data_IF_586270372807
#
_entry.id   IF_586270372807
#
_cell.length_a   1.000
_cell.length_b   1.000
_cell.length_c   1.000
_cell.angle_alpha   90.00
_cell.angle_beta   90.00
_cell.angle_gamma   90.00
#
_symmetry.space_group_name_H-M   'P 1'
#
loop_
_entity.id
_entity.type
_entity.pdbx_description
1 polymer ?
#
# COMPACT_ATOMS: atom_id res chain seq x y z
N UNK A 1 14.24 -8.30 -14.55
CA UNK A 1 12.56 -8.58 -14.70
C UNK A 1 12.09 -9.74 -14.19
N UNK A 2 10.95 -9.34 -12.73
CA UNK A 2 10.43 -10.81 -11.84
C UNK A 2 9.36 -10.93 -12.31
N UNK A 3 8.90 -12.35 -12.09
CA UNK A 3 7.61 -12.68 -12.35
C UNK A 3 7.05 -13.60 -10.96
N UNK A 4 5.96 -13.36 -10.94
CA UNK A 4 4.96 -13.61 -10.20
C UNK A 4 4.12 -14.40 -10.28
N UNK A 5 3.93 -15.88 -10.68
CA UNK A 5 3.25 -16.93 -11.13
C UNK A 5 2.37 -17.33 -9.77
N UNK A 6 2.98 -17.45 -9.19
CA UNK A 6 1.85 -17.76 -7.83
C UNK A 6 2.15 -17.10 -6.37
N UNK A 7 1.80 -16.88 -5.29
CA UNK A 7 2.61 -16.37 -4.00
C UNK A 7 2.56 -17.68 -3.03
N UNK A 8 2.94 -18.99 -3.02
CA UNK A 8 3.07 -20.11 -2.36
C UNK A 8 4.53 -19.80 -2.20
N UNK A 9 5.11 -20.00 -0.75
CA UNK A 9 5.99 -20.37 -0.35
C UNK A 9 7.33 -18.87 -0.35
N UNK A 10 6.88 -17.58 -0.47
CA UNK A 10 7.17 -16.42 -0.57
C UNK A 10 8.50 -16.15 0.61
N UNK A 11 9.58 -15.49 0.66
CA UNK A 11 10.55 -15.00 1.69
C UNK A 11 10.36 -13.52 1.39
N UNK A 12 9.55 -12.72 2.47
CA UNK A 12 9.82 -11.58 2.28
C UNK A 12 10.70 -10.92 2.19
N UNK A 13 11.65 -11.27 2.78
CA UNK A 13 13.28 -10.42 2.69
C UNK A 13 13.80 -10.60 1.25
N UNK A 14 13.48 -11.57 0.58
CA UNK A 14 14.51 -11.88 -0.32
C UNK A 14 13.66 -11.36 -1.37
N UNK A 15 12.49 -11.40 -1.49
CA UNK A 15 11.76 -10.89 -2.63
C UNK A 15 12.09 -9.19 -2.15
N UNK A 16 12.34 -8.60 -1.19
CA UNK A 16 12.26 -7.13 -0.94
C UNK A 16 13.46 -6.88 -1.78
N UNK A 17 14.58 -7.45 -1.42
CA UNK A 17 15.97 -7.55 -2.31
C UNK A 17 15.75 -7.46 -3.76
N UNK A 18 14.95 -8.72 -4.23
CA UNK A 18 14.88 -8.80 -5.88
C UNK A 18 13.70 -7.13 -6.36
N UNK A 19 13.07 -7.01 -5.71
CA UNK A 19 12.04 -5.74 -6.06
C UNK A 19 12.94 -4.41 -6.17
N UNK A 20 13.95 -4.23 -4.99
CA UNK A 20 14.90 -3.31 -4.96
C UNK A 20 15.55 -2.64 -6.29
N UNK A 21 15.63 -3.96 -7.10
CA UNK A 21 16.76 -3.52 -8.11
C UNK A 21 15.68 -4.23 -8.94
N UNK A 22 14.75 -4.27 -9.31
CA UNK A 22 13.69 -4.22 -10.54
C UNK A 22 13.30 -3.47 -10.92
N UNK A 23 13.17 -3.37 -12.28
CA UNK A 23 12.64 -2.02 -13.31
C UNK A 23 11.26 -2.90 -13.69
N UNK A 24 11.09 -3.77 -13.68
CA UNK A 24 9.52 -4.32 -14.26
C UNK A 24 8.92 -5.69 -13.79
N UNK A 25 8.12 -6.25 -12.99
CA UNK A 25 7.81 -7.73 -12.91
C UNK A 25 6.79 -7.92 -14.12
N UNK A 26 6.10 -8.94 -13.93
CA UNK A 26 4.75 -9.46 -14.63
C UNK A 26 4.28 -10.63 -13.66
N UNK A 27 2.74 -10.29 -13.60
CA UNK A 27 2.41 -11.13 -12.48
C UNK A 27 1.01 -11.28 -12.75
N UNK A 28 0.47 -13.02 -11.83
CA UNK A 28 -0.86 -12.71 -11.90
C UNK A 28 -1.69 -12.38 -10.28
N UNK A 29 -2.50 -11.74 -11.21
CA UNK A 29 -3.03 -10.62 -10.02
C UNK A 29 -4.12 -11.26 -9.58
N UNK A 30 -4.37 -11.64 -8.35
CA UNK A 30 -4.96 -12.07 -7.03
C UNK A 30 -5.71 -11.07 -6.40
N UNK A 31 -6.72 -10.46 -7.03
CA UNK A 31 -6.88 -9.62 -5.30
C UNK A 31 -7.44 -9.74 -4.22
N UNK A 32 -7.82 -11.03 -4.14
CA UNK A 32 -8.09 -11.21 -2.58
C UNK A 32 -7.01 -11.97 -1.83
N UNK A 33 -5.77 -12.22 -2.34
CA UNK A 33 -5.01 -13.03 -2.01
C UNK A 33 -3.83 -12.12 -1.13
N UNK A 34 -3.59 -11.97 -0.06
CA UNK A 34 -3.46 -11.02 0.67
C UNK A 34 -1.63 -10.78 0.48
N UNK A 35 -0.98 -11.92 0.16
CA UNK A 35 0.56 -12.17 -0.60
C UNK A 35 0.65 -11.09 -1.36
N UNK A 36 -0.24 -11.38 -2.65
CA UNK A 36 -0.25 -10.51 -3.81
C UNK A 36 -0.69 -9.27 -3.32
N UNK A 37 -1.30 -8.96 -2.69
CA UNK A 37 -1.13 -7.67 -2.29
C UNK A 37 -0.01 -6.66 -1.27
N UNK A 38 0.75 -7.52 -0.56
CA UNK A 38 2.08 -7.19 0.27
C UNK A 38 3.35 -6.99 -1.15
N UNK A 39 3.08 -7.70 -1.89
CA UNK A 39 4.05 -7.58 -3.04
C UNK A 39 3.73 -6.59 -3.70
N UNK A 40 2.34 -6.30 -4.17
CA UNK A 40 1.60 -5.35 -4.92
C UNK A 40 2.27 -4.19 -4.18
N UNK A 41 1.94 -3.86 -2.70
CA UNK A 41 2.41 -2.77 -2.28
C UNK A 41 4.05 -2.37 -2.13
N UNK A 42 4.98 -3.27 -2.16
CA UNK A 42 6.25 -2.90 -2.24
C UNK A 42 6.85 -2.99 -3.42
N UNK A 43 6.56 -3.88 -4.82
CA UNK A 43 6.35 -3.09 -6.03
C UNK A 43 6.12 -1.68 -6.14
N UNK A 44 5.08 -1.40 -6.05
CA UNK A 44 4.05 0.12 -6.31
C UNK A 44 5.14 1.19 -5.29
N UNK A 45 5.94 1.12 -4.34
CA UNK A 45 6.59 2.35 -3.64
C UNK A 45 7.97 2.41 -4.30
N UNK A 46 8.13 1.10 -5.04
CA UNK A 46 9.16 1.06 -5.72
C UNK A 46 9.53 1.61 -6.85
N UNK A 47 8.29 2.10 -7.57
CA UNK A 47 8.52 2.71 -8.78
C UNK A 47 8.42 1.25 -9.99
N UNK A 48 8.45 0.19 -9.57
CA UNK A 48 8.31 -0.68 -10.66
C UNK A 48 7.20 -0.64 -11.52
N UNK A 49 7.39 -0.76 -12.73
CA UNK A 49 6.15 -1.32 -13.78
C UNK A 49 5.99 -2.35 -13.62
N UNK A 50 4.57 -2.97 -13.78
CA UNK A 50 3.84 -4.07 -13.89
C UNK A 50 3.23 -4.59 -14.81
N UNK A 51 3.32 -5.79 -15.79
CA UNK A 51 2.24 -6.11 -16.19
C UNK A 51 1.73 -7.52 -16.01
N UNK A 52 0.25 -7.25 -15.99
CA UNK A 52 -1.16 -8.60 -15.83
C UNK A 52 -0.84 -9.57 -16.48
N UNK A 53 -0.68 -10.68 -15.93
CA UNK A 53 -0.53 -11.98 -17.16
C UNK A 53 -2.62 -12.17 -17.23
N UNK A 54 -2.93 -12.27 -16.14
CA UNK A 54 -4.24 -12.71 -16.40
C UNK A 54 -5.40 -11.44 -16.75
N UNK A 55 -4.98 -10.85 -17.23
CA UNK A 55 -5.82 -9.27 -17.41
C UNK A 55 -6.90 -9.67 -17.57
N UNK A 56 -7.28 -10.90 -18.80
CA UNK A 56 -8.54 -11.10 -19.38
C UNK A 56 -9.68 -11.51 -18.28
N UNK A 57 -9.29 -12.36 -17.59
CA UNK A 57 -9.92 -12.84 -16.29
C UNK A 57 -10.18 -12.04 -14.97
N UNK A 58 -9.88 -10.46 -15.47
CA UNK A 58 -10.41 -9.75 -14.27
C UNK A 58 -11.53 -8.90 -14.17
N UNK A 59 -12.13 -9.06 -13.21
CA UNK A 59 -13.81 -8.37 -13.42
C UNK A 59 -13.05 -7.04 -13.03
N UNK A 60 -13.09 -5.85 -14.36
CA UNK A 60 -13.58 -4.58 -14.40
C UNK A 60 -14.30 -3.88 -13.96
N UNK A 61 -15.33 -4.67 -13.84
CA UNK A 61 -16.93 -4.02 -14.12
C UNK A 61 -17.38 -3.48 -12.85
N UNK A 62 -16.60 -4.16 -11.54
CA UNK A 62 -16.88 -4.12 -9.77
C UNK A 62 -16.42 -2.59 -9.37
N UNK A 63 -17.26 -1.64 -9.69
CA UNK A 63 -16.47 -0.11 -9.59
C UNK A 63 -16.21 -0.06 -8.11
N UNK A 64 -16.16 -0.70 -7.10
CA UNK A 64 -15.94 -0.07 -5.85
C UNK A 64 -15.15 -0.87 -4.91
N UNK A 65 -14.10 -1.64 -4.95
CA UNK A 65 -13.23 -2.42 -3.88
C UNK A 65 -12.67 -3.10 -4.09
N UNK A 66 -12.30 -3.68 -5.27
CA UNK A 66 -10.73 -4.53 -5.42
C UNK A 66 -9.96 -3.85 -6.09
N UNK A 67 -9.14 -4.60 -5.40
CA UNK A 67 -7.29 -4.44 -6.21
C UNK A 67 -7.15 -4.69 -7.50
N UNK A 68 -8.22 -4.88 -8.06
CA UNK A 68 -7.84 -5.48 -9.67
C UNK A 68 -8.03 -4.31 -10.42
N UNK A 69 -8.72 -2.93 -9.73
CA UNK A 69 -8.61 -2.30 -10.91
C UNK A 69 -7.21 -1.40 -10.88
N UNK A 70 -7.04 -1.18 -9.31
CA UNK A 70 -5.66 -0.24 -9.27
C UNK A 70 -4.64 -0.73 -9.98
N UNK A 71 -4.01 -1.70 -9.61
CA UNK A 71 -3.36 -2.82 -10.47
C UNK A 71 -3.20 -2.86 -11.90
N UNK A 72 -4.68 -2.62 -12.53
CA UNK A 72 -4.55 -2.77 -14.25
C UNK A 72 -4.57 -1.36 -14.07
N UNK A 73 -5.12 -0.29 -13.82
CA UNK A 73 -4.98 1.25 -14.37
C UNK A 73 -3.15 1.62 -13.83
N UNK A 74 -2.29 0.78 -12.90
CA UNK A 74 -1.09 1.27 -13.11
C UNK A 74 -0.36 0.48 -14.12
N UNK A 75 -0.79 -0.57 -14.54
CA UNK A 75 -0.23 -1.42 -15.43
C UNK A 75 -0.29 -0.77 -16.83
N UNK A 76 -0.97 0.20 -17.01
CA UNK A 76 -1.25 0.60 -18.38
C UNK A 76 -0.17 1.90 -18.25
N UNK A 77 0.31 2.48 -16.93
CA UNK A 77 0.83 3.82 -17.26
C UNK A 77 2.60 3.58 -17.34
N UNK A 78 2.79 4.32 -18.47
CA UNK A 78 4.44 4.03 -19.02
C UNK A 78 3.96 3.23 -20.40
N UNK A 79 3.04 2.55 -20.56
CA UNK A 79 2.63 1.97 -21.87
C UNK A 79 2.37 2.65 -23.13
N UNK A 80 3.57 2.70 -24.01
CA UNK A 80 3.31 4.05 -24.89
C UNK A 80 2.71 2.72 -26.25
N UNK A 81 2.33 1.49 -25.94
CA UNK A 81 1.44 0.53 -26.95
C UNK A 81 0.11 0.87 -27.06
N UNK A 82 -0.63 1.40 -25.83
CA UNK A 82 -1.99 1.73 -25.37
C UNK A 82 -1.98 3.23 -26.32
N UNK A 83 -2.57 3.22 -27.74
CA UNK A 83 -2.82 4.22 -28.12
C UNK A 83 -3.63 5.49 -26.91
N UNK A 84 -3.12 6.54 -27.62
CA UNK A 84 -4.12 7.57 -26.92
C UNK A 84 -5.24 7.80 -28.26
N UNK A 85 -5.79 7.23 -27.94
CA UNK A 85 -7.87 6.54 -28.87
C UNK A 85 -8.17 8.01 -28.53
N UNK A 86 -8.58 8.68 -29.91
CA UNK A 86 -9.78 9.59 -30.06
C UNK A 86 -10.62 9.29 -29.35
N UNK A 87 -11.25 10.79 -28.29
CA UNK A 87 -11.99 10.55 -27.01
C UNK A 87 -13.24 10.44 -27.63
N UNK A 88 -13.36 10.02 -28.76
CA UNK A 88 -14.71 9.40 -28.94
C UNK A 88 -14.91 7.82 -29.07
N UNK A 89 -13.85 7.13 -29.14
CA UNK A 89 -13.92 5.56 -29.32
C UNK A 89 -13.41 4.82 -27.55
N UNK A 90 -13.66 6.07 -26.73
CA UNK A 90 -13.20 5.41 -25.73
C UNK A 90 -14.59 4.58 -24.85
N UNK A 91 -14.59 3.30 -25.59
CA UNK A 91 -15.67 2.41 -24.87
C UNK A 91 -16.24 2.44 -23.68
N UNK A 92 -15.36 2.53 -22.42
CA UNK A 92 -15.95 1.99 -20.98
C UNK A 92 -15.14 3.44 -19.87
N UNK A 93 -15.64 3.13 -19.47
CA UNK A 93 -15.36 4.39 -17.92
C UNK A 93 -13.72 3.89 -17.39
N UNK A 94 -13.18 2.51 -17.40
CA UNK A 94 -11.95 2.37 -17.03
C UNK A 94 -10.92 2.90 -18.14
N UNK A 95 -11.50 2.39 -20.07
CA UNK A 95 -10.95 3.52 -20.78
C UNK A 95 -10.45 5.02 -20.73
N UNK A 96 -11.54 5.49 -20.20
CA UNK A 96 -11.64 7.03 -19.98
C UNK A 96 -11.15 7.53 -18.53
N UNK A 97 -10.80 6.90 -17.62
CA UNK A 97 -9.69 6.65 -16.54
C UNK A 97 -8.07 6.52 -16.83
N UNK A 98 -7.96 5.85 -17.74
CA UNK A 98 -6.65 5.12 -17.98
C UNK A 98 -6.04 6.69 -19.08
N UNK A 99 -6.99 7.01 -20.18
CA UNK A 99 -6.26 8.14 -20.97
C UNK A 99 -6.44 9.06 -19.95
N UNK A 100 -6.74 9.51 -18.93
CA UNK A 100 -6.71 11.00 -18.30
C UNK A 100 -5.67 11.11 -17.16
N UNK A 101 -5.19 9.31 -16.95
CA UNK A 101 -3.74 9.27 -16.02
C UNK A 101 -2.79 9.86 -17.36
N UNK A 102 -2.85 8.95 -18.97
CA UNK A 102 -1.88 9.52 -19.49
C UNK A 102 -1.08 11.46 -20.17
N UNK A 103 -2.71 11.47 -19.91
CA UNK A 103 -3.20 13.13 -19.96
C UNK A 103 -2.33 13.77 -19.17
N UNK A 104 -2.33 13.26 -17.50
CA UNK A 104 -1.79 14.30 -17.03
C UNK A 104 -0.27 13.86 -16.72
N UNK A 105 0.04 12.67 -17.30
CA UNK A 105 1.87 12.26 -17.46
C UNK A 105 1.87 12.08 -16.36
N UNK A 106 1.42 11.49 -15.52
CA UNK A 106 1.15 10.55 -14.25
C UNK A 106 2.95 9.57 -14.94
N UNK A 107 3.72 9.60 -13.72
CA UNK A 107 5.06 8.79 -13.68
C UNK A 107 5.20 7.98 -12.89
N UNK A 108 5.62 6.71 -13.06
CA UNK A 108 6.16 5.58 -11.92
C UNK A 108 7.53 6.06 -11.14
N UNK A 109 7.28 6.88 -10.54
CA UNK A 109 8.73 7.08 -9.77
C UNK A 109 8.73 6.32 -8.13
N UNK A 110 10.02 5.88 -8.05
CA UNK A 110 9.83 5.45 -6.54
C UNK A 110 9.29 6.37 -5.42
N UNK A 111 8.95 6.30 -4.86
CA UNK A 111 8.33 6.82 -3.60
C UNK A 111 9.45 6.66 -2.54
N UNK A 112 10.23 8.03 -2.62
CA UNK A 112 11.29 8.53 -1.63
C UNK A 112 11.04 8.14 0.19
N UNK A 113 11.45 7.57 0.88
CA UNK A 113 11.71 7.34 2.15
C UNK A 113 12.14 9.02 2.67
N UNK A 114 11.25 10.04 3.13
CA UNK A 114 11.62 11.33 3.70
C UNK A 114 10.83 11.06 4.92
N UNK A 115 11.05 10.88 6.03
CA UNK A 115 10.04 10.64 7.39
C UNK A 115 10.16 11.97 8.45
N UNK A 116 9.35 12.74 8.68
CA UNK A 116 8.97 13.70 9.42
C UNK A 116 8.75 13.56 10.92
N UNK A 117 9.57 14.29 11.82
CA UNK A 117 9.48 13.61 12.96
C UNK A 117 7.87 14.37 13.61
N UNK A 118 7.68 13.25 14.64
CA UNK A 118 6.17 13.02 15.45
C UNK A 118 4.92 12.99 13.87
N UNK A 119 5.32 11.97 13.25
CA UNK A 119 4.41 12.70 12.23
C UNK A 119 4.14 10.70 11.87
N UNK A 120 2.96 10.05 12.42
CA UNK A 120 2.57 8.94 12.04
C UNK A 120 1.33 7.90 11.11
N UNK A 121 1.75 7.12 10.74
CA UNK A 121 0.66 6.97 9.43
C UNK A 121 -0.39 5.43 10.02
N UNK A 122 -1.42 5.77 10.23
CA UNK A 122 -2.40 4.47 10.98
C UNK A 122 -2.92 3.49 9.68
N UNK A 123 -2.52 2.63 10.05
CA UNK A 123 -2.50 1.55 8.70
C UNK A 123 -3.97 1.16 9.91
N UNK A 124 -5.40 1.17 9.63
CA UNK A 124 -6.25 0.59 9.97
C UNK A 124 -7.64 0.32 8.87
N UNK A 125 -8.77 -0.75 9.11
CA UNK A 125 -9.52 -1.03 8.40
C UNK A 125 -10.77 0.19 7.73
N UNK A 126 -10.95 0.67 6.83
CA UNK A 126 -11.82 1.69 6.37
C UNK A 126 -12.92 1.86 5.98
N UNK A 127 -13.05 0.86 4.70
CA UNK A 127 -14.34 0.42 4.17
C UNK A 127 -15.21 -0.53 5.33
N UNK A 128 -14.77 -1.41 6.05
CA UNK A 128 -15.51 -2.70 6.16
C UNK A 128 -15.72 -2.70 8.02
N UNK A 129 -15.07 -1.47 8.48
CA UNK A 129 -15.07 -1.07 9.85
C UNK A 129 -16.20 -1.15 10.68
N UNK A 130 -15.98 -1.69 11.70
CA UNK A 130 -17.72 -1.10 12.41
C UNK A 130 -17.27 -0.23 13.11
N UNK A 131 -18.96 0.03 13.90
CA UNK A 131 -18.83 1.35 14.59
C UNK A 131 -18.08 1.61 15.79
N UNK A 132 -17.74 0.45 16.30
CA UNK A 132 -16.67 0.58 17.75
C UNK A 132 -15.04 0.65 17.06
N UNK A 133 -14.93 -0.11 15.82
CA UNK A 133 -13.57 0.23 15.21
C UNK A 133 -13.52 1.54 15.11
N UNK A 134 -14.26 2.41 14.28
CA UNK A 134 -14.22 3.46 13.90
C UNK A 134 -14.25 4.21 15.22
N UNK A 135 -15.01 4.21 16.22
CA UNK A 135 -15.21 5.10 17.13
C UNK A 135 -13.69 5.09 17.68
N UNK A 136 -13.13 4.07 18.18
CA UNK A 136 -11.47 3.87 19.25
C UNK A 136 -10.54 4.21 18.06
N UNK A 137 -10.79 4.51 16.57
CA UNK A 137 -9.55 4.78 15.28
C UNK A 137 -10.31 6.50 15.53
N UNK A 138 -11.22 7.23 15.91
CA UNK A 138 -11.17 8.56 16.06
C UNK A 138 -10.64 8.86 17.33
N UNK A 139 -11.19 8.16 18.50
CA UNK A 139 -10.54 8.53 20.02
C UNK A 139 -9.00 8.53 19.71
N UNK A 140 -8.42 7.21 19.31
CA UNK A 140 -7.01 6.91 19.20
C UNK A 140 -6.29 8.20 18.29
N UNK A 141 -6.71 8.72 17.24
CA UNK A 141 -6.33 9.37 16.75
C UNK A 141 -6.32 11.28 17.18
N UNK A 142 -7.66 11.50 17.79
CA UNK A 142 -7.90 13.06 18.82
C UNK A 142 -6.71 12.63 20.00
N UNK A 143 -6.21 11.77 20.73
CA UNK A 143 -5.34 11.16 22.00
C UNK A 143 -3.99 11.40 20.99
N UNK A 144 -3.94 11.25 20.05
CA UNK A 144 -2.08 11.46 19.21
C UNK A 144 -2.54 12.48 18.81
N UNK A 145 -3.35 13.77 18.56
CA UNK A 145 -3.39 15.25 18.37
C UNK A 145 -2.77 15.88 19.71
N UNK A 146 -3.29 15.49 20.42
CA UNK A 146 -3.36 16.24 22.03
C UNK A 146 -1.84 15.99 22.89
N UNK A 147 -1.23 14.70 22.38
CA UNK A 147 0.58 14.13 22.08
C UNK A 147 1.25 14.90 21.32
N UNK A 148 0.87 15.88 20.51
CA UNK A 148 1.50 16.31 19.53
C UNK A 148 2.09 15.83 18.82
N UNK A 149 1.25 14.24 17.88
CA UNK A 149 1.50 14.29 16.93
C UNK A 149 0.78 14.40 15.88
N UNK A 150 1.52 14.28 14.53
CA UNK A 150 0.73 14.24 12.95
C UNK A 150 0.51 12.86 12.94
N UNK A 151 -0.84 12.36 12.85
CA UNK A 151 -1.10 11.74 12.22
C UNK A 151 -1.92 11.59 10.61
N UNK A 152 -1.71 10.80 10.09
CA UNK A 152 -2.64 10.37 8.74
C UNK A 152 -3.18 9.12 8.76
N UNK A 153 -4.00 8.90 9.04
CA UNK A 153 -5.42 8.48 8.83
C UNK A 153 -6.15 8.25 7.39
N UNK A 154 -6.10 7.10 6.84
CA UNK A 154 -6.93 7.18 5.53
C UNK A 154 -8.55 7.73 5.44
N UNK A 155 -8.85 7.48 6.15
CA UNK A 155 -10.07 7.40 6.29
C UNK A 155 -10.86 9.03 6.49
N UNK A 156 -9.77 9.37 7.18
CA UNK A 156 -9.85 11.11 7.33
C UNK A 156 -9.01 12.24 6.51
N UNK A 157 -7.86 11.66 5.79
CA UNK A 157 -6.98 12.30 5.15
C UNK A 157 -6.48 12.36 4.12
N UNK A 158 -7.32 10.99 3.71
CA UNK A 158 -7.01 10.54 2.12
C UNK A 158 -8.25 10.29 1.39
N UNK A 159 -8.09 11.34 -0.13
CA UNK A 159 -9.74 11.59 -0.67
C UNK A 159 -10.29 10.44 -1.38
N UNK A 160 -11.21 9.39 -0.86
CA UNK A 160 -11.62 8.32 -1.03
C UNK A 160 -12.28 8.20 -2.44
N UNK A 161 -12.91 9.31 -2.71
CA UNK A 161 -12.93 9.59 -4.43
C UNK A 161 -11.82 9.54 -5.50
N UNK A 162 -11.41 8.53 -6.31
CA UNK A 162 -10.57 8.50 -7.17
C UNK A 162 -10.83 7.70 -8.85
N UNK A 163 -10.97 9.19 -9.40
CA UNK A 163 -11.48 8.80 -10.60
C UNK A 163 -10.57 8.32 -11.63
N UNK A 164 -8.92 7.89 -11.03
CA UNK A 164 -8.02 6.85 -11.37
C UNK A 164 -8.02 5.22 -10.89
N UNK A 165 -9.50 5.03 -10.54
CA UNK A 165 -9.23 3.82 -10.12
C UNK A 165 -8.58 3.29 -8.93
N UNK A 166 -8.38 4.08 -7.82
CA UNK A 166 -7.58 3.62 -6.71
C UNK A 166 -6.10 3.99 -7.09
N UNK A 167 -5.85 4.45 -7.98
CA UNK A 167 -4.30 4.74 -8.02
C UNK A 167 -3.66 5.91 -7.20
N UNK A 168 -4.60 7.00 -7.41
CA UNK A 168 -4.08 8.28 -6.48
C UNK A 168 -4.45 8.32 -5.14
N UNK A 169 -5.46 7.46 -4.70
CA UNK A 169 -5.41 7.06 -2.90
C UNK A 169 -4.53 6.40 -2.34
N UNK A 170 -3.95 4.83 -3.89
CA UNK A 170 -2.98 4.39 -3.03
C UNK A 170 -1.43 5.11 -3.07
N UNK A 171 -1.54 5.51 -3.97
CA UNK A 171 -0.04 6.64 -4.30
C UNK A 171 -0.09 8.09 -2.84
N UNK A 172 -1.31 8.13 -2.65
CA UNK A 172 -0.79 9.44 -1.18
C UNK A 172 -0.97 8.56 -0.18
N UNK A 173 -1.55 7.29 -0.24
CA UNK A 173 -1.26 6.84 1.24
C UNK A 173 0.27 6.19 1.43
N UNK A 174 0.90 5.92 0.20
CA UNK A 174 2.24 5.62 -0.19
C UNK A 174 3.21 6.82 0.36
N UNK A 175 2.89 7.64 -0.32
CA UNK A 175 3.47 9.12 0.37
C UNK A 175 3.63 9.86 1.80
N UNK A 176 2.39 9.74 2.73
CA UNK A 176 2.18 9.28 3.82
C UNK A 176 2.51 8.53 4.43
N UNK A 177 3.03 7.12 4.30
CA UNK A 177 3.49 5.91 4.53
C UNK A 177 5.33 6.54 4.49
N UNK A 178 5.64 7.06 3.25
CA UNK A 178 6.96 7.33 3.74
C UNK A 178 7.61 8.69 3.93
N UNK A 179 6.70 9.61 4.35
CA UNK A 179 6.43 10.82 5.23
C UNK A 179 6.29 10.48 6.56
N UNK A 180 6.39 9.17 6.79
CA UNK A 180 6.06 8.87 8.49
C UNK A 180 7.12 8.35 8.65
N UNK A 181 7.33 8.64 10.41
CA UNK A 181 8.81 8.27 10.89
C UNK A 181 7.80 6.91 12.14
N UNK A 182 6.86 6.63 11.85
CA UNK A 182 6.18 5.63 12.25
C UNK A 182 4.81 5.32 12.10
N UNK A 183 4.63 3.84 11.84
CA UNK A 183 3.24 2.97 11.23
C UNK A 183 2.80 2.61 12.58
N UNK A 184 1.79 3.14 12.98
CA UNK A 184 0.87 2.51 13.85
C UNK A 184 -0.55 1.22 13.29
N UNK A 185 -0.54 0.32 13.49
CA UNK A 185 -1.75 -0.37 13.20
C UNK A 185 -2.42 -0.66 13.83
N UNK A 186 -3.60 -0.69 13.65
CA UNK A 186 -5.29 -1.54 14.33
C UNK A 186 -5.41 -2.36 13.22
N UNK A 187 -4.51 -3.75 13.51
CA UNK A 187 -4.96 -4.91 12.69
C UNK A 187 -5.79 -5.76 12.31
N UNK A 188 -6.56 -5.54 11.42
CA UNK A 188 -7.87 -6.48 10.67
C UNK A 188 -7.11 -7.72 9.88
N UNK A 189 -7.33 -9.06 10.08
CA UNK A 189 -7.28 -9.72 8.83
C UNK A 189 -8.08 -9.40 7.74
N UNK A 190 -9.45 -9.10 7.95
CA UNK A 190 -10.22 -9.21 6.66
C UNK A 190 -9.50 -7.72 5.54
N UNK A 191 -9.33 -6.55 6.16
CA UNK A 191 -8.40 -5.71 5.48
C UNK A 191 -7.58 -5.82 4.54
N UNK A 192 -8.20 -5.94 3.51
CA UNK A 192 -7.04 -6.06 2.12
C UNK A 192 -6.55 -4.75 1.82
N UNK A 193 -6.28 -3.40 1.81
CA UNK A 193 -6.01 -2.24 2.14
C UNK A 193 -5.13 -2.56 2.86
N UNK A 194 -5.32 -2.41 4.13
CA UNK A 194 -4.55 -2.77 5.41
C UNK A 194 -3.03 -3.46 5.17
N UNK A 195 -3.16 -4.74 4.11
CA UNK A 195 -2.33 -5.51 3.69
C UNK A 195 -1.00 -4.96 2.78
N UNK A 196 -2.15 -3.57 1.76
CA UNK A 196 -0.86 -3.17 0.59
C UNK A 196 -0.37 -2.08 1.13
N UNK A 197 -0.63 -1.51 2.20
CA UNK A 197 0.17 -0.39 3.19
C UNK A 197 1.31 -1.08 3.75
N UNK A 198 0.86 -2.23 4.38
CA UNK A 198 1.45 -2.77 5.14
C UNK A 198 2.55 -3.51 4.01
N UNK A 199 2.53 -3.32 2.94
CA UNK A 199 3.83 -4.07 1.83
C UNK A 199 4.70 -2.69 1.34
N UNK A 200 3.86 -1.19 1.59
CA UNK A 200 4.37 -0.21 1.28
C UNK A 200 5.70 0.24 2.53
N UNK A 201 4.60 -0.13 3.78
CA UNK A 201 5.32 0.31 4.80
C UNK A 201 7.03 -0.87 4.74
N UNK A 202 6.44 -2.01 5.10
CA UNK A 202 8.12 -3.07 4.94
C UNK A 202 8.99 -2.64 3.71
N UNK A 203 8.51 -2.19 2.46
CA UNK A 203 9.86 -2.14 1.46
C UNK A 203 10.48 -0.39 2.20
N UNK A 204 9.78 0.58 2.82
CA UNK A 204 10.50 1.37 3.42
C UNK A 204 10.98 1.59 4.27
N UNK A 205 11.42 0.36 5.27
CA UNK A 205 11.97 0.13 6.50
C UNK A 205 11.36 0.80 7.46
N UNK A 206 10.16 1.14 7.71
CA UNK A 206 8.75 1.99 8.58
C UNK A 206 9.20 0.98 10.30
N UNK A 207 9.53 1.46 11.19
CA UNK A 207 9.07 1.22 12.18
C UNK A 207 7.32 0.94 12.50
N UNK A 208 6.94 -0.29 13.20
CA UNK A 208 5.84 -0.62 13.42
C UNK A 208 5.49 -0.79 14.69
N UNK A 209 4.50 -0.29 15.04
CA UNK A 209 3.47 -0.39 16.46
C UNK A 209 2.20 -1.00 16.45
N UNK A 210 1.81 -2.16 17.05
CA UNK A 210 0.74 -3.02 16.86
C UNK A 210 -0.11 -2.62 17.83
N UNK A 211 -1.00 -2.13 17.72
CA UNK A 211 -2.25 -0.95 18.71
C UNK A 211 -3.23 -2.56 19.35
N UNK A 212 -3.57 -3.25 18.75
CA UNK A 212 -4.38 -3.74 18.80
C UNK A 212 -3.96 -5.54 19.34
N UNK A 213 -2.93 -5.99 20.04
CA UNK A 213 -2.18 -7.07 20.01
C UNK A 213 -3.08 -7.97 20.99
N UNK A 214 -3.48 -7.47 22.24
CA UNK A 214 -4.22 -8.66 22.73
C UNK A 214 -5.68 -8.77 22.25
N UNK A 215 -6.17 -8.46 20.80
CA UNK A 215 -7.46 -9.03 20.50
C UNK A 215 -7.08 -9.89 19.20
N UNK A 216 -5.97 -10.32 18.49
CA UNK A 216 -5.52 -10.56 17.16
C UNK A 216 -5.24 -11.99 17.49
N UNK A 217 -5.86 -12.90 17.34
CA UNK A 217 -5.57 -14.15 17.32
C UNK A 217 -4.65 -14.57 15.88
N UNK A 218 -3.35 -14.68 16.08
CA UNK A 218 -2.76 -14.59 14.86
C UNK A 218 -2.85 -16.16 14.86
N UNK A 219 -2.45 -16.53 13.35
CA UNK A 219 -2.55 -17.41 12.63
C UNK A 219 -0.79 -18.41 12.69
N UNK A 220 -0.96 -19.59 12.96
CA UNK A 220 0.48 -19.73 12.52
C UNK A 220 0.90 -19.98 11.30
N UNK A 221 1.82 -19.85 10.70
CA UNK A 221 2.29 -20.31 9.42
C UNK A 221 1.27 -18.99 8.46
N UNK A 222 0.68 -18.26 8.96
CA UNK A 222 -0.25 -16.91 7.91
C UNK A 222 1.21 -15.99 7.92
N UNK A 223 1.73 -16.19 6.55
CA UNK A 223 3.24 -14.66 5.84
C UNK A 223 2.52 -13.72 6.45
N UNK A 224 1.28 -12.88 6.70
CA UNK A 224 0.84 -11.75 6.95
C UNK A 224 1.49 -11.66 8.67
N UNK A 225 0.80 -12.32 9.45
CA UNK A 225 0.85 -12.65 11.23
C UNK A 225 2.34 -12.59 11.12
N UNK A 226 2.69 -13.65 10.89
CA UNK A 226 4.21 -13.95 10.78
C UNK A 226 4.96 -12.65 10.95
N UNK A 227 4.86 -12.03 9.92
CA UNK A 227 5.47 -10.87 9.54
C UNK A 227 5.36 -9.85 10.26
N UNK A 228 3.76 -9.86 10.91
CA UNK A 228 3.71 -8.71 11.79
C UNK A 228 4.23 -8.88 12.86
N UNK A 229 4.37 -10.03 13.38
CA UNK A 229 4.92 -10.70 14.80
C UNK A 229 6.61 -10.86 14.88
N UNK A 230 7.15 -10.54 13.83
CA UNK A 230 8.44 -10.26 14.01
C UNK A 230 9.25 -8.90 13.00
N UNK A 231 8.27 -8.29 12.71
CA UNK A 231 8.79 -7.53 11.73
C UNK A 231 10.27 -6.50 12.10
N UNK A 232 10.67 -6.51 11.50
CA UNK A 232 12.16 -6.22 11.55
C UNK A 232 12.73 -4.53 12.35
N UNK A 233 12.20 -4.06 11.57
CA UNK A 233 12.32 -2.85 11.42
C UNK A 233 11.78 -1.85 12.74
N UNK A 234 12.43 -1.58 13.80
CA UNK A 234 12.38 -0.40 15.53
C UNK A 234 12.53 0.41 15.01
N UNK A 235 12.33 1.12 15.99
CA UNK A 235 12.23 2.99 16.22
C UNK A 235 13.47 3.09 16.68
N UNK A 236 14.31 3.65 16.43
CA UNK A 236 15.83 3.83 16.34
C UNK A 236 16.05 4.42 17.85
N UNK A 237 16.30 4.08 19.07
CA UNK A 237 15.94 4.91 20.48
C UNK A 237 16.60 5.65 20.64
N UNK A 238 16.58 7.27 20.20
CA UNK A 238 17.14 8.28 20.15
C UNK A 238 18.41 8.73 21.35
N UNK A 239 18.19 7.96 22.16
CA UNK A 239 18.87 7.48 24.10
C UNK A 239 20.25 7.61 23.45
N UNK A 240 20.61 6.44 22.45
CA UNK A 240 21.77 5.52 22.18
C UNK A 240 22.59 6.65 21.26
N UNK A 241 22.06 7.72 20.44
CA UNK A 241 22.96 8.81 19.51
C UNK A 241 24.06 10.03 20.84
N UNK A 242 23.00 10.19 21.41
CA UNK A 242 23.63 10.98 22.26
C UNK A 242 24.76 10.80 23.11
N UNK A 243 25.13 9.42 23.43
CA UNK A 243 26.51 9.05 23.91
C UNK A 243 27.75 8.52 23.17
N UNK A 244 27.44 9.03 21.95
CA UNK A 244 28.85 8.86 21.12
C UNK A 244 29.54 10.00 20.69
N UNK A 245 28.59 11.39 21.42
CA UNK A 245 29.62 12.77 21.31
C UNK A 245 30.15 12.97 22.49
N UNK A 246 30.71 12.38 23.21
CA UNK A 246 31.68 12.95 25.09
C UNK A 246 32.48 12.02 24.21
#
# INVERSE_FOLDING_TARGET
MLQYLNYDNLNIDEELEKIENCEFAELILEPNNKKCLLILGMLFVNGVKIKILNEKDLNLETTNKSFSIMPYVWSKIGDNSFPLSDYSNVKTEMDKRIENIKRIGVKLDPIINNPIDNKIFLICPVRNATEEQRKWIEDFVGQKYEEGYVIHAPHLHTVQTDLFGGYAICKQNAEAVASSQEIDIYYDQSSTGSVFDLGVAYALHKPLVLLNKEEIEFKDGDLIDDMIKTWPYHKKDKSRILSKCC
#
